data_IF_524301357777
#
_entry.id   IF_524301357777
#
_cell.length_a   1.000
_cell.length_b   1.000
_cell.length_c   1.000
_cell.angle_alpha   90.00
_cell.angle_beta   90.00
_cell.angle_gamma   90.00
#
_symmetry.space_group_name_H-M   'P 1'
#
loop_
_entity.id
_entity.type
_entity.pdbx_description
1 polymer ?
#
# COMPACT_ATOMS: atom_id res chain seq x y z
N UNK A 1 37.83 -23.05 -2.32
CA UNK A 1 38.24 -21.18 -1.89
C UNK A 1 37.80 -20.36 -2.66
N UNK A 2 37.53 -20.41 -3.71
CA UNK A 2 37.21 -19.51 -4.71
C UNK A 2 35.85 -18.80 -4.00
N UNK A 3 34.83 -19.48 -3.81
CA UNK A 3 33.44 -19.26 -3.24
C UNK A 3 32.96 -18.13 -2.14
N UNK A 4 34.15 -18.81 -1.06
CA UNK A 4 33.89 -17.58 0.34
C UNK A 4 34.48 -16.20 -0.22
N UNK A 5 35.71 -16.38 -0.78
CA UNK A 5 36.49 -14.60 -1.29
C UNK A 5 35.31 -14.35 -1.38
N UNK A 6 34.88 -14.62 -2.59
CA UNK A 6 33.50 -13.88 -3.23
C UNK A 6 32.41 -13.19 -2.45
N UNK A 7 32.00 -14.16 -1.75
CA UNK A 7 30.97 -13.95 -1.03
C UNK A 7 31.17 -12.78 -0.26
N UNK A 8 32.51 -12.69 0.42
CA UNK A 8 32.82 -11.54 1.54
C UNK A 8 32.93 -10.40 0.72
N UNK A 9 33.76 -10.55 -0.61
CA UNK A 9 33.82 -9.53 -1.55
C UNK A 9 32.40 -8.70 -2.13
N UNK A 10 31.70 -9.16 -1.94
CA UNK A 10 30.30 -9.17 -2.08
C UNK A 10 29.28 -8.63 -0.99
N UNK A 11 29.72 -9.17 0.17
CA UNK A 11 29.01 -8.36 1.23
C UNK A 11 29.97 -7.07 1.41
N UNK A 12 30.88 -6.68 1.74
CA UNK A 12 32.00 -5.69 1.70
C UNK A 12 31.43 -4.70 0.36
N UNK A 13 31.45 -4.93 -0.33
CA UNK A 13 30.85 -4.12 -1.75
C UNK A 13 28.98 -3.57 -1.80
N UNK A 14 28.52 -4.48 -1.22
CA UNK A 14 26.97 -4.01 -1.15
C UNK A 14 26.80 -3.20 0.15
N UNK A 15 27.92 -4.11 1.40
CA UNK A 15 28.13 -3.09 2.85
C UNK A 15 27.74 -1.55 2.32
N UNK A 16 29.21 -1.66 1.66
CA UNK A 16 30.01 0.00 1.24
C UNK A 16 28.52 0.91 1.11
N UNK A 17 28.25 -0.10 -0.09
CA UNK A 17 27.18 0.83 -1.39
C UNK A 17 26.04 1.19 0.06
N UNK A 18 25.44 0.64 0.43
CA UNK A 18 24.34 0.67 2.13
C UNK A 18 24.94 1.63 2.45
N UNK A 19 25.68 1.69 3.29
CA UNK A 19 26.80 2.70 3.96
C UNK A 19 26.35 4.29 3.39
N UNK A 20 26.98 4.15 2.58
CA UNK A 20 26.92 5.00 1.23
C UNK A 20 25.63 5.89 1.38
N UNK A 21 24.38 4.77 0.46
CA UNK A 21 22.98 4.95 0.55
C UNK A 21 22.79 5.78 1.87
N UNK A 22 22.87 5.20 2.86
CA UNK A 22 22.19 5.72 4.25
C UNK A 22 22.88 7.03 4.81
N UNK A 23 23.90 7.35 3.99
CA UNK A 23 25.22 8.43 4.26
C UNK A 23 24.50 9.55 3.38
N UNK A 24 23.73 9.31 2.60
CA UNK A 24 23.27 10.39 1.25
C UNK A 24 21.79 10.82 1.28
N UNK A 25 20.79 9.13 2.24
CA UNK A 25 19.64 9.61 3.04
C UNK A 25 19.99 10.42 4.05
N UNK A 26 20.78 10.33 5.10
CA UNK A 26 21.20 11.10 6.48
C UNK A 26 21.38 12.63 6.00
N UNK A 27 22.15 13.10 4.60
CA UNK A 27 22.74 13.95 4.51
C UNK A 27 21.75 14.70 3.50
N UNK A 28 20.46 14.21 3.01
CA UNK A 28 19.50 15.10 2.72
C UNK A 28 19.37 14.99 1.22
N UNK A 29 20.33 14.28 0.46
CA UNK A 29 20.43 14.32 -0.88
C UNK A 29 19.82 13.49 -2.22
N UNK A 30 19.32 12.51 -1.73
CA UNK A 30 18.44 11.69 -1.98
C UNK A 30 17.01 12.40 -3.51
N UNK A 31 17.01 11.56 -4.58
CA UNK A 31 15.97 12.13 -5.42
C UNK A 31 14.26 11.96 -4.32
N UNK A 32 14.27 11.41 -3.94
CA UNK A 32 12.74 11.39 -2.84
C UNK A 32 13.18 12.57 -2.02
N UNK A 33 14.46 13.28 -1.32
CA UNK A 33 14.32 14.25 -0.94
C UNK A 33 14.09 15.39 -1.36
N UNK A 34 14.59 15.54 -2.26
CA UNK A 34 14.37 16.39 -3.67
C UNK A 34 13.34 16.84 -4.21
N UNK A 35 12.76 16.11 -3.73
CA UNK A 35 10.82 16.07 -4.30
C UNK A 35 9.95 17.29 -3.10
N UNK A 36 9.61 18.72 -3.29
CA UNK A 36 8.33 19.34 -3.01
C UNK A 36 7.16 18.67 -2.40
N UNK A 37 7.01 18.58 -1.29
CA UNK A 37 5.83 18.25 -0.73
C UNK A 37 5.00 19.22 -0.07
N UNK A 38 3.66 19.15 -0.81
CA UNK A 38 2.45 20.10 -0.05
C UNK A 38 1.30 19.30 0.19
N UNK A 39 0.84 19.76 1.35
CA UNK A 39 -0.78 19.54 1.78
C UNK A 39 -1.59 20.24 0.19
N UNK A 40 -2.43 19.10 -0.07
CA UNK A 40 -3.55 19.71 -1.26
C UNK A 40 -4.88 19.18 -1.60
N UNK A 41 -5.44 19.53 -1.74
CA UNK A 41 -7.08 19.76 -1.57
C UNK A 41 -7.75 19.35 -2.53
N UNK A 42 -8.87 18.52 -2.29
CA UNK A 42 -9.65 18.36 -3.72
C UNK A 42 -10.99 19.25 -3.68
N UNK A 43 -11.01 19.75 -5.08
CA UNK A 43 -11.62 20.89 -5.49
C UNK A 43 -13.09 20.49 -5.62
N UNK A 44 -12.72 19.33 -6.82
CA UNK A 44 -14.20 18.87 -7.59
C UNK A 44 -13.85 17.11 -7.35
N UNK A 45 -15.16 16.28 -7.61
CA UNK A 45 -14.74 15.34 -7.68
C UNK A 45 -15.65 14.79 -8.91
N UNK A 46 -15.26 13.81 -9.93
CA UNK A 46 -15.77 13.43 -10.85
C UNK A 46 -16.46 12.19 -11.21
N UNK A 47 -17.63 11.73 -11.47
CA UNK A 47 -17.70 10.47 -11.52
C UNK A 47 -16.96 9.71 -12.77
N UNK A 48 -16.36 8.09 -12.12
CA UNK A 48 -15.86 7.53 -12.96
C UNK A 48 -16.69 7.12 -14.35
N UNK A 49 -16.00 7.11 -15.95
CA UNK A 49 -16.60 6.26 -16.56
C UNK A 49 -17.12 4.83 -16.28
N UNK A 50 -18.68 4.41 -16.70
CA UNK A 50 -18.75 3.52 -16.79
C UNK A 50 -17.21 2.93 -17.63
N UNK A 51 -17.29 1.70 -17.14
CA UNK A 51 -16.95 0.42 -18.51
C UNK A 51 -15.25 1.33 -18.23
N UNK A 52 -14.83 1.93 -17.70
CA UNK A 52 -13.63 2.37 -17.18
C UNK A 52 -12.47 1.80 -16.87
N UNK A 53 -11.22 1.70 -17.22
CA UNK A 53 -10.30 0.75 -16.52
C UNK A 53 -9.85 0.94 -14.94
N UNK A 54 -10.19 -0.24 -15.08
CA UNK A 54 -9.95 -0.81 -13.23
C UNK A 54 -8.62 -0.02 -12.94
N UNK A 55 -8.00 -0.16 -11.64
CA UNK A 55 -7.26 0.58 -11.24
C UNK A 55 -6.98 2.51 -11.61
N UNK A 56 -7.44 3.00 -11.95
CA UNK A 56 -7.04 4.63 -12.36
C UNK A 56 -7.52 5.05 -11.48
N UNK A 57 -8.09 4.92 -10.65
CA UNK A 57 -8.33 5.89 -9.28
C UNK A 57 -9.84 6.82 -9.52
N UNK A 58 -10.28 7.79 -8.74
CA UNK A 58 -11.45 8.86 -9.16
C UNK A 58 -10.78 9.77 -9.62
N UNK A 59 -11.64 10.23 -10.82
CA UNK A 59 -11.09 11.23 -11.31
C UNK A 59 -10.83 12.31 -10.61
N UNK A 60 -10.41 12.99 -9.98
CA UNK A 60 -10.45 14.47 -9.01
C UNK A 60 -9.96 15.94 -9.35
N UNK A 61 -10.01 17.07 -9.04
CA UNK A 61 -9.45 18.01 -9.27
C UNK A 61 -8.97 18.63 -8.00
N UNK A 62 -7.70 19.19 -8.49
CA UNK A 62 -6.85 18.64 -6.91
C UNK A 62 -6.29 20.43 -6.60
N UNK A 63 -6.05 21.16 -5.93
CA UNK A 63 -5.49 22.51 -5.62
C UNK A 63 -4.64 22.26 -4.84
N UNK A 64 -3.58 22.82 -4.76
CA UNK A 64 -2.04 22.96 -4.16
C UNK A 64 -1.66 24.25 -4.18
N UNK A 65 -0.55 25.15 -3.41
CA UNK A 65 0.56 25.64 -3.64
C UNK A 65 1.39 25.84 -3.94
N UNK A 66 2.12 26.16 -5.23
CA UNK A 66 3.46 25.82 -4.97
C UNK A 66 4.39 26.95 -3.88
N UNK A 67 5.14 26.49 -2.16
CA UNK A 67 5.87 27.20 -2.07
C UNK A 67 6.80 27.65 -1.93
N UNK A 68 7.37 27.62 -3.79
CA UNK A 68 8.25 28.50 -4.21
C UNK A 68 7.94 29.90 -5.06
N UNK A 69 6.97 29.58 -5.43
CA UNK A 69 6.29 30.58 -6.49
C UNK A 69 5.41 30.98 -5.81
N UNK A 70 4.79 30.81 -4.50
CA UNK A 70 3.59 31.29 -4.22
C UNK A 70 2.12 31.09 -4.67
N UNK A 71 1.95 30.24 -6.06
CA UNK A 71 1.00 30.39 -6.87
C UNK A 71 0.32 29.23 -6.79
N UNK A 72 -1.26 29.38 -6.51
CA UNK A 72 -2.27 28.42 -6.92
C UNK A 72 -2.22 27.67 -7.81
N UNK A 73 -1.96 25.75 -8.14
CA UNK A 73 -2.23 25.36 -9.02
C UNK A 73 -3.69 24.23 -8.88
N UNK A 74 -4.33 24.22 -9.49
CA UNK A 74 -5.67 23.32 -9.89
C UNK A 74 -5.71 22.72 -11.24
N UNK A 75 -5.24 21.24 -10.75
CA UNK A 75 -4.94 20.53 -11.88
C UNK A 75 -5.91 19.37 -11.76
N UNK A 76 -6.25 18.68 -13.03
CA UNK A 76 -6.81 17.36 -12.99
C UNK A 76 -6.05 16.61 -12.61
N UNK A 77 -6.17 15.38 -11.56
CA UNK A 77 -5.04 14.14 -11.41
C UNK A 77 -5.20 13.19 -12.88
N UNK A 78 -4.35 13.28 -13.25
CA UNK A 78 -4.23 12.49 -14.99
C UNK A 78 -4.01 11.00 -14.42
N UNK A 79 -4.43 9.99 -15.52
CA UNK A 79 -3.72 8.91 -14.87
C UNK A 79 -2.06 8.27 -15.48
N UNK A 80 -1.87 7.69 -14.48
CA UNK A 80 -0.19 7.72 -14.21
C UNK A 80 0.25 8.42 -13.38
N UNK A 81 -0.25 9.55 -12.79
CA UNK A 81 0.45 10.53 -11.69
C UNK A 81 0.51 10.16 -10.17
N UNK A 82 1.04 8.90 -10.15
CA UNK A 82 1.17 8.45 -8.75
C UNK A 82 -0.04 7.88 -8.11
N UNK A 83 -0.27 7.48 -6.83
CA UNK A 83 -1.17 6.25 -6.12
C UNK A 83 -2.65 6.64 -7.17
N UNK A 84 -3.32 5.70 -7.01
CA UNK A 84 -4.56 5.84 -7.39
C UNK A 84 -5.78 6.42 -6.23
N UNK A 85 -6.85 7.49 -6.42
CA UNK A 85 -7.58 7.83 -5.24
C UNK A 85 -8.78 7.01 -5.37
N UNK A 86 -8.25 5.96 -4.06
CA UNK A 86 -9.54 5.33 -4.19
C UNK A 86 -10.49 5.69 -3.57
N UNK A 87 -10.87 6.93 -2.83
CA UNK A 87 -11.93 7.19 -2.30
C UNK A 87 -11.67 9.07 -2.73
N UNK A 88 -13.20 9.55 -2.61
CA UNK A 88 -13.06 11.14 -2.76
C UNK A 88 -13.90 11.60 -2.42
N UNK A 89 -13.47 12.99 -1.56
CA UNK A 89 -15.02 13.96 -1.39
C UNK A 89 -14.45 15.44 -1.66
N UNK A 90 -15.06 16.41 -1.46
CA UNK A 90 -15.00 17.85 -1.94
C UNK A 90 -14.55 18.15 -0.41
N UNK A 91 -12.87 18.89 -0.70
CA UNK A 91 -12.29 18.95 1.05
C UNK A 91 -11.81 18.12 1.13
N UNK A 92 -11.62 16.89 0.88
CA UNK A 92 -10.74 15.87 1.27
C UNK A 92 -8.97 16.43 0.62
N UNK A 93 -8.32 16.66 2.18
CA UNK A 93 -6.42 17.05 2.22
C UNK A 93 -5.90 15.74 1.82
N UNK A 94 -4.99 15.81 1.05
CA UNK A 94 -3.91 14.71 0.02
C UNK A 94 -2.81 15.34 0.02
N UNK A 95 -1.99 14.61 0.54
CA UNK A 95 -0.36 14.71 0.02
C UNK A 95 0.28 15.07 -1.61
N UNK A 96 0.67 15.95 -1.85
CA UNK A 96 1.37 15.80 -3.24
C UNK A 96 2.84 16.30 -2.72
N UNK A 97 2.98 15.29 -3.72
CA UNK A 97 4.76 15.57 -4.21
C UNK A 97 5.12 15.72 -5.82
N UNK A 98 5.89 16.68 -6.10
CA UNK A 98 6.60 17.26 -7.01
C UNK A 98 7.84 17.84 -7.17
N UNK A 99 8.05 17.81 -8.61
CA UNK A 99 9.52 18.40 -8.80
C UNK A 99 9.96 19.55 -8.74
N UNK A 100 11.03 20.24 -7.88
CA UNK A 100 11.03 22.13 -8.17
C UNK A 100 10.73 22.16 -9.53
N UNK A 101 9.78 23.01 -10.07
CA UNK A 101 9.56 23.75 -11.23
C UNK A 101 8.88 22.96 -12.41
N UNK A 102 8.48 21.70 -11.56
CA UNK A 102 7.47 21.23 -12.62
C UNK A 102 6.00 20.87 -11.39
N UNK A 103 5.67 21.72 -11.38
CA UNK A 103 4.10 21.06 -10.40
C UNK A 103 3.13 20.37 -10.91
N UNK A 104 3.21 20.72 -12.46
CA UNK A 104 2.53 20.19 -13.13
C UNK A 104 2.47 18.08 -13.59
N UNK A 105 3.67 17.87 -13.17
CA UNK A 105 4.65 16.70 -12.97
C UNK A 105 4.15 16.21 -11.43
N UNK A 106 2.78 16.40 -11.09
CA UNK A 106 2.01 15.98 -9.51
C UNK A 106 2.38 14.67 -9.31
N UNK A 107 2.09 14.12 -8.02
CA UNK A 107 2.32 12.82 -7.97
C UNK A 107 1.08 12.97 -6.30
N UNK A 108 0.04 12.61 -6.61
CA UNK A 108 -0.64 12.46 -5.35
C UNK A 108 -0.06 11.02 -4.36
N UNK A 109 0.10 11.45 -2.78
CA UNK A 109 -0.07 10.47 -2.26
C UNK A 109 -0.75 10.72 -0.68
N UNK A 110 -1.11 9.35 0.24
CA UNK A 110 -2.19 9.70 1.32
C UNK A 110 -1.33 10.06 2.63
N UNK A 111 0.64 9.90 2.40
CA UNK A 111 1.21 10.02 3.30
C UNK A 111 2.33 11.09 2.58
N UNK A 112 2.44 12.52 3.00
CA UNK A 112 3.59 13.44 2.77
C UNK A 112 5.10 13.13 3.39
N UNK A 113 5.13 12.07 4.24
CA UNK A 113 5.95 11.87 4.78
C UNK A 113 6.44 9.98 4.43
N UNK A 114 5.70 9.35 3.98
CA UNK A 114 5.97 8.35 3.03
C UNK A 114 6.95 8.68 2.21
N UNK A 115 7.88 7.38 2.20
CA UNK A 115 9.57 7.53 1.39
C UNK A 115 10.05 8.83 1.25
N UNK A 116 10.22 9.78 2.24
CA UNK A 116 10.95 10.62 2.15
C UNK A 116 12.72 10.73 2.61
N UNK A 117 12.48 9.42 3.08
CA UNK A 117 14.33 9.41 3.37
C UNK A 117 14.77 8.75 1.92
N UNK A 118 14.01 8.25 1.14
CA UNK A 118 14.73 7.57 0.01
C UNK A 118 15.70 6.10 0.61
N UNK A 119 15.57 5.15 1.42
CA UNK A 119 15.83 4.33 2.44
C UNK A 119 15.48 2.38 1.88
N UNK A 120 14.90 2.90 0.24
CA UNK A 120 14.44 1.62 -0.10
C UNK A 120 15.45 1.00 -0.62
N UNK A 121 16.52 1.56 -1.38
CA UNK A 121 17.70 0.85 -1.85
C UNK A 121 18.63 0.47 -1.04
N UNK A 122 19.10 1.48 0.04
CA UNK A 122 19.93 1.08 1.35
C UNK A 122 19.03 -0.36 2.14
N UNK A 123 17.90 -0.20 2.31
CA UNK A 123 17.13 -1.54 2.75
C UNK A 123 17.54 -2.95 1.85
N UNK A 124 17.37 -3.00 0.54
CA UNK A 124 17.53 -4.18 -0.08
C UNK A 124 19.00 -4.04 0.18
N UNK A 125 19.97 -3.21 -0.09
CA UNK A 125 21.19 -4.04 0.32
C UNK A 125 21.78 -4.40 1.43
N UNK A 126 21.01 -4.14 2.23
CA UNK A 126 21.36 -4.60 3.58
C UNK A 126 20.18 -6.19 3.80
N UNK A 127 19.30 -6.42 3.11
CA UNK A 127 18.76 -7.60 2.80
C UNK A 127 19.65 -8.23 2.25
N UNK A 128 20.74 -7.70 0.93
CA UNK A 128 21.31 -8.64 0.63
C UNK A 128 22.36 -9.34 1.14
N UNK A 129 23.14 -8.28 2.18
CA UNK A 129 24.36 -8.72 2.77
C UNK A 129 23.57 -9.63 3.70
N UNK A 130 22.60 -9.56 4.48
CA UNK A 130 21.85 -10.87 5.29
C UNK A 130 21.56 -11.90 4.53
N UNK A 131 21.29 -12.18 3.00
CA UNK A 131 21.36 -12.92 2.62
C UNK A 131 22.10 -13.96 2.16
N UNK A 132 23.25 -13.40 1.87
CA UNK A 132 24.81 -13.54 2.08
C UNK A 132 25.47 -14.51 3.10
N UNK A 133 24.85 -13.90 4.40
CA UNK A 133 25.32 -14.28 5.75
C UNK A 133 24.57 -15.57 5.95
N UNK A 134 23.40 -15.56 5.85
CA UNK A 134 22.82 -17.02 5.62
C UNK A 134 23.46 -18.20 5.12
N UNK A 135 23.40 -17.55 3.49
CA UNK A 135 24.43 -18.76 2.78
C UNK A 135 25.62 -19.15 3.16
N UNK A 136 26.49 -18.38 3.11
CA UNK A 136 27.63 -18.55 4.07
C UNK A 136 27.27 -19.30 5.33
N UNK A 137 26.86 -18.91 6.22
CA UNK A 137 26.55 -20.11 7.41
C UNK A 137 26.08 -21.66 7.18
N UNK A 138 25.14 -21.77 6.59
CA UNK A 138 25.03 -22.60 5.65
C UNK A 138 25.90 -23.03 4.63
N UNK A 139 26.68 -22.63 4.05
CA UNK A 139 27.66 -23.36 3.39
C UNK A 139 28.66 -23.64 4.14
N UNK A 140 29.39 -23.02 5.52
CA UNK A 140 30.44 -23.40 6.55
C UNK A 140 30.20 -24.09 7.62
N UNK A 141 29.14 -23.66 8.17
CA UNK A 141 29.04 -24.80 9.46
C UNK A 141 27.54 -25.76 9.35
N UNK A 142 26.94 -25.58 8.20
CA UNK A 142 26.26 -26.60 7.59
C UNK A 142 24.44 -25.83 7.56
N UNK A 143 23.87 -26.48 6.68
CA UNK A 143 22.75 -25.74 7.06
C UNK A 143 21.58 -25.91 7.90
N UNK A 144 21.92 -26.09 9.06
CA UNK A 144 21.09 -26.30 10.26
C UNK A 144 21.49 -24.58 10.92
N UNK A 145 22.61 -23.98 10.22
CA UNK A 145 22.69 -22.65 10.50
C UNK A 145 22.26 -21.62 9.73
N UNK A 146 21.99 -22.14 8.39
CA UNK A 146 21.16 -21.29 7.71
C UNK A 146 19.76 -21.30 8.28
N UNK A 147 19.18 -22.68 8.33
CA UNK A 147 17.90 -22.38 8.68
C UNK A 147 17.68 -21.74 10.12
N UNK A 148 18.48 -21.34 10.81
CA UNK A 148 18.05 -20.87 12.05
C UNK A 148 18.27 -19.32 12.17
N UNK A 149 19.42 -19.06 11.06
CA UNK A 149 20.08 -17.72 11.08
C UNK A 149 18.28 -17.08 10.20
N UNK A 150 18.04 -17.70 9.36
CA UNK A 150 16.79 -17.32 8.05
C UNK A 150 15.36 -16.94 9.25
N UNK A 151 15.23 -18.13 9.97
CA UNK A 151 13.68 -18.57 10.35
C UNK A 151 13.67 -17.73 11.88
N UNK A 152 14.37 -17.39 12.52
CA UNK A 152 14.86 -16.73 13.90
C UNK A 152 13.66 -15.52 13.49
N UNK A 153 14.66 -14.61 12.63
CA UNK A 153 14.87 -13.09 12.03
C UNK A 153 13.04 -12.96 11.45
N UNK A 154 12.69 -13.89 10.77
CA UNK A 154 11.86 -14.00 10.01
C UNK A 154 10.54 -14.37 10.99
N UNK A 155 10.69 -15.17 11.85
CA UNK A 155 9.30 -15.32 12.54
C UNK A 155 9.22 -14.31 13.88
N UNK A 156 10.59 -13.76 14.23
CA UNK A 156 10.34 -12.55 15.13
C UNK A 156 9.29 -11.38 14.31
N UNK A 157 10.08 -11.26 12.59
CA UNK A 157 9.39 -9.95 11.90
C UNK A 157 8.03 -10.46 11.62
N UNK A 158 7.42 -11.72 11.24
CA UNK A 158 6.57 -12.27 11.04
C UNK A 158 4.90 -11.78 12.50
N UNK A 159 6.04 -12.32 13.26
CA UNK A 159 5.21 -12.18 15.24
C UNK A 159 4.55 -10.92 15.28
N UNK A 160 5.80 -9.78 14.91
CA UNK A 160 5.45 -8.18 15.72
C UNK A 160 4.56 -8.11 14.33
N UNK A 161 4.57 -7.51 13.14
CA UNK A 161 3.86 -7.14 11.99
C UNK A 161 2.56 -7.82 12.39
N UNK A 162 2.05 -9.07 12.20
CA UNK A 162 1.07 -9.54 12.23
C UNK A 162 0.55 -9.03 13.80
N UNK A 163 0.55 -9.07 14.40
CA UNK A 163 0.19 -8.47 15.61
C UNK A 163 -0.41 -7.21 15.56
N UNK A 164 0.20 -6.48 15.16
CA UNK A 164 -0.06 -4.29 14.48
C UNK A 164 -0.92 -4.85 13.63
N UNK A 165 -0.71 -5.31 12.52
CA UNK A 165 -2.31 -5.68 11.72
C UNK A 165 -3.32 -6.31 11.68
N UNK A 166 -3.04 -7.31 12.60
CA UNK A 166 -4.44 -8.07 12.70
C UNK A 166 -4.98 -6.81 14.34
N UNK A 167 -4.21 -5.82 15.10
CA UNK A 167 -4.62 -5.15 16.10
C UNK A 167 -5.57 -4.01 15.06
N UNK A 168 -4.68 -3.59 13.82
CA UNK A 168 -5.82 -2.64 13.41
C UNK A 168 -6.77 -2.65 12.66
N UNK A 169 -7.23 -4.02 11.93
CA UNK A 169 -7.44 -4.85 11.66
C UNK A 169 -8.63 -5.07 12.50
N UNK A 170 -9.12 -5.19 13.54
CA UNK A 170 -9.74 -5.81 14.36
C UNK A 170 -10.19 -4.12 14.86
N UNK A 171 -9.37 -3.01 15.14
CA UNK A 171 -10.25 -2.04 15.44
C UNK A 171 -11.10 -1.49 14.78
N UNK A 172 -11.07 -1.28 13.44
CA UNK A 172 -11.49 -1.05 12.27
C UNK A 172 -12.35 -1.56 12.37
N UNK A 173 -12.45 -2.78 12.74
CA UNK A 173 -14.01 -3.60 12.41
C UNK A 173 -14.73 -3.22 13.81
N UNK A 174 -14.02 -2.74 14.87
CA UNK A 174 -15.12 -2.48 15.92
C UNK A 174 -15.42 -0.94 15.85
N UNK A 175 -14.74 -0.41 15.06
CA UNK A 175 -15.09 1.08 14.88
C UNK A 175 -16.45 1.11 13.78
N UNK A 176 -16.49 0.50 12.74
CA UNK A 176 -17.15 0.43 11.27
C UNK A 176 -19.01 -0.54 12.05
N UNK A 177 -18.47 -1.43 12.88
CA UNK A 177 -19.19 -2.08 13.95
C UNK A 177 -20.70 -0.76 14.47
N UNK A 178 -20.11 -0.18 15.13
CA UNK A 178 -20.65 1.28 15.47
C UNK A 178 -20.63 2.35 14.70
N UNK A 179 -20.18 2.35 13.64
CA UNK A 179 -20.75 3.30 12.74
C UNK A 179 -22.02 3.45 12.48
N UNK A 180 -22.42 4.75 12.07
CA UNK A 180 -23.60 4.73 11.50
C UNK A 180 -24.07 4.36 9.94
N UNK A 181 -25.12 3.48 8.98
CA UNK A 181 -25.68 3.51 8.04
C UNK A 181 -26.29 4.43 6.80
N UNK A 182 -25.77 5.16 5.94
CA UNK A 182 -25.95 5.57 5.10
C UNK A 182 -26.97 4.71 4.03
N UNK A 183 -27.56 5.35 3.22
CA UNK A 183 -27.97 4.90 1.72
C UNK A 183 -27.06 4.78 0.87
N UNK A 184 -26.54 4.51 -0.19
CA UNK A 184 -25.33 4.91 -1.24
C UNK A 184 -25.99 4.26 -2.32
N UNK A 185 -24.95 4.55 -3.58
CA UNK A 185 -25.72 4.18 -4.82
C UNK A 185 -24.62 3.45 -5.79
N UNK A 186 -24.56 2.51 -6.14
CA UNK A 186 -23.45 2.27 -6.97
C UNK A 186 -23.60 3.03 -8.86
N UNK A 187 -22.54 3.93 -8.98
CA UNK A 187 -22.95 5.17 -9.72
C UNK A 187 -22.29 4.93 -10.99
N UNK A 188 -20.97 4.00 -10.86
CA UNK A 188 -20.11 3.15 -12.12
C UNK A 188 -19.42 2.13 -11.59
N UNK A 189 -19.32 1.17 -12.39
CA UNK A 189 -18.57 0.08 -12.22
C UNK A 189 -17.24 0.14 -13.59
N UNK A 190 -16.09 -0.30 -13.16
CA UNK A 190 -14.86 -0.10 -13.67
C UNK A 190 -14.24 -1.50 -13.92
N UNK A 191 -13.65 -1.81 -15.20
CA UNK A 191 -13.20 -3.09 -15.76
C UNK A 191 -12.07 -3.32 -15.90
N UNK A 192 -11.21 -4.23 -15.62
CA UNK A 192 -9.92 -4.84 -15.41
C UNK A 192 -9.72 -6.14 -16.89
N UNK A 193 -9.56 -6.04 -18.31
CA UNK A 193 -9.38 -7.00 -18.83
C UNK A 193 -8.11 -7.36 -18.82
N UNK A 194 -7.88 -8.71 -18.72
CA UNK A 194 -6.48 -9.62 -19.00
C UNK A 194 -6.36 -10.43 -19.42
N UNK A 195 -5.95 -10.72 -20.58
CA UNK A 195 -6.21 -11.79 -21.56
C UNK A 195 -4.04 -12.31 -21.66
N UNK A 196 -4.57 -13.51 -21.41
CA UNK A 196 -3.21 -14.78 -21.31
C UNK A 196 -3.73 -15.68 -22.09
N UNK A 197 -2.18 -16.36 -22.43
CA UNK A 197 -2.59 -17.88 -22.94
C UNK A 197 -3.76 -18.79 -22.37
N UNK A 198 -4.01 -18.59 -21.33
CA UNK A 198 -5.10 -19.67 -21.02
C UNK A 198 -6.14 -19.09 -20.59
N UNK A 199 -6.91 -17.57 -21.37
CA UNK A 199 -8.03 -16.95 -21.06
C UNK A 199 -8.18 -15.73 -20.94
N UNK A 200 -9.10 -15.39 -21.09
CA UNK A 200 -9.25 -13.68 -20.73
C UNK A 200 -10.09 -13.82 -19.12
N UNK A 201 -9.50 -12.90 -18.34
CA UNK A 201 -10.22 -12.87 -17.36
C UNK A 201 -10.42 -11.41 -17.11
N UNK A 202 -12.31 -11.02 -16.38
CA UNK A 202 -12.12 -9.54 -16.36
C UNK A 202 -12.76 -9.37 -15.29
N UNK A 203 -11.93 -8.27 -14.50
CA UNK A 203 -12.35 -7.90 -13.24
C UNK A 203 -13.31 -6.80 -13.06
N UNK A 204 -14.07 -6.27 -12.33
CA UNK A 204 -15.16 -5.15 -12.24
C UNK A 204 -14.54 -4.78 -9.92
N UNK A 205 -14.75 -3.84 -11.02
CA UNK A 205 -14.90 -2.96 -9.68
C UNK A 205 -15.69 -1.71 -9.43
N UNK A 206 -16.96 -2.01 -8.42
CA UNK A 206 -18.19 -1.03 -8.43
C UNK A 206 -17.55 0.20 -7.56
N UNK A 207 -18.14 1.29 -7.97
CA UNK A 207 -17.75 2.52 -7.46
C UNK A 207 -19.63 3.19 -6.46
N UNK A 208 -18.73 3.48 -5.34
CA UNK A 208 -20.25 3.88 -4.62
C UNK A 208 -20.64 5.37 -4.65
N UNK A 209 -21.05 5.66 -4.44
CA UNK A 209 -21.69 7.44 -3.76
C UNK A 209 -21.98 7.43 -2.77
N UNK A 210 -22.10 8.19 -2.16
CA UNK A 210 -22.80 8.22 -0.66
C UNK A 210 -22.72 9.89 0.09
N UNK A 211 -24.01 10.05 0.43
CA UNK A 211 -23.97 11.08 1.70
C UNK A 211 -23.58 11.31 2.72
N UNK A 212 -22.53 11.29 3.60
CA UNK A 212 -22.69 11.32 4.82
C UNK A 212 -23.77 12.07 5.90
N UNK A 213 -24.02 12.16 6.93
CA UNK A 213 -25.14 12.92 7.47
C UNK A 213 -24.54 14.58 7.44
N UNK A 214 -23.40 14.93 7.63
CA UNK A 214 -22.68 16.06 7.00
C UNK A 214 -22.49 16.94 6.25
N UNK A 215 -23.83 16.35 5.15
CA UNK A 215 -23.99 16.70 3.69
C UNK A 215 -23.21 16.79 2.77
N UNK A 216 -21.99 15.66 2.89
CA UNK A 216 -20.86 15.70 2.11
C UNK A 216 -21.35 14.63 1.44
N UNK A 217 -20.76 14.12 0.15
CA UNK A 217 -20.97 13.43 -0.93
C UNK A 217 -19.34 12.84 -1.06
N UNK A 218 -19.54 11.55 -1.10
CA UNK A 218 -18.10 10.84 -0.85
C UNK A 218 -18.42 9.93 -2.19
N UNK A 219 -17.41 9.63 -2.87
CA UNK A 219 -17.14 8.58 -4.11
C UNK A 219 -16.03 7.64 -3.43
N UNK A 220 -16.32 6.44 -3.45
CA UNK A 220 -15.22 5.46 -3.22
C UNK A 220 -15.19 4.65 -4.45
N UNK A 221 -14.37 2.98 -4.41
CA UNK A 221 -14.50 2.20 -4.98
C UNK A 221 -14.70 1.37 -4.04
N UNK A 222 -15.54 0.04 -4.32
CA UNK A 222 -15.50 -0.95 -4.03
C UNK A 222 -15.37 -2.22 -4.24
N UNK A 223 -14.01 -2.41 -4.46
CA UNK A 223 -13.65 -3.72 -5.33
C UNK A 223 -13.89 -5.27 -4.99
N UNK A 224 -15.00 -5.81 -4.08
CA UNK A 224 -15.38 -6.89 -3.61
C UNK A 224 -16.62 -7.22 -3.05
N UNK A 225 -17.24 -6.16 -2.22
CA UNK A 225 -18.58 -6.23 -1.79
C UNK A 225 -19.77 -6.04 -2.69
N UNK A 226 -19.62 -6.59 -3.56
CA UNK A 226 -21.05 -6.59 -4.81
C UNK A 226 -21.58 -7.16 -5.16
N UNK A 227 -22.38 -8.34 -5.04
CA UNK A 227 -22.84 -9.68 -5.67
C UNK A 227 -23.18 -9.30 -6.90
N UNK A 228 -22.40 -9.66 -7.94
CA UNK A 228 -22.71 -9.58 -9.36
C UNK A 228 -22.36 -8.31 -9.97
N UNK A 229 -21.19 -7.57 -9.60
CA UNK A 229 -20.74 -6.42 -10.33
C UNK A 229 -20.81 -6.05 -11.59
N UNK A 230 -21.04 -6.75 -12.22
CA UNK A 230 -21.25 -6.20 -13.83
C UNK A 230 -22.70 -5.53 -14.15
N UNK A 231 -23.65 -6.26 -13.19
CA UNK A 231 -24.74 -5.63 -13.48
C UNK A 231 -25.25 -4.78 -12.21
N UNK A 232 -24.13 -4.23 -11.42
CA UNK A 232 -24.73 -3.64 -9.96
C UNK A 232 -25.05 -2.16 -10.20
N UNK A 233 -24.99 -1.81 -11.08
CA UNK A 233 -24.70 0.15 -11.77
C UNK A 233 -26.26 0.60 -11.25
N UNK A 234 -25.95 1.16 -10.84
CA UNK A 234 -28.00 1.99 -10.52
C UNK A 234 -28.46 1.38 -8.70
N UNK A 235 -27.98 0.26 -8.17
CA UNK A 235 -27.90 -0.55 -7.48
C UNK A 235 -28.44 0.40 -5.72
N UNK A 236 -29.03 0.71 -5.12
CA UNK A 236 -29.10 1.03 -3.95
C UNK A 236 -28.20 0.24 -2.92
N UNK A 237 -27.61 0.70 -1.73
CA UNK A 237 -26.68 -0.29 -1.41
C UNK A 237 -26.46 0.38 0.52
N UNK A 238 -26.52 -0.23 1.16
CA UNK A 238 -26.54 0.53 2.54
C UNK A 238 -24.97 0.75 2.98
N UNK A 239 -24.34 1.83 3.13
CA UNK A 239 -22.85 1.94 3.49
C UNK A 239 -22.54 2.05 4.92
N UNK A 240 -21.25 1.66 5.62
CA UNK A 240 -20.95 2.27 7.07
C UNK A 240 -20.12 2.77 6.77
N UNK A 241 -19.45 3.92 7.28
CA UNK A 241 -18.41 4.91 7.21
C UNK A 241 -17.96 5.04 8.59
N UNK A 242 -16.90 5.63 9.03
CA UNK A 242 -16.07 6.08 10.59
C UNK A 242 -16.42 7.78 10.45
N UNK A 243 -17.32 8.33 11.34
CA UNK A 243 -17.26 9.60 11.88
C UNK A 243 -15.70 9.80 11.64
N UNK A 244 -15.70 11.00 10.97
CA UNK A 244 -14.45 11.38 10.98
C UNK A 244 -13.59 11.40 9.74
N UNK A 245 -13.68 10.01 9.46
CA UNK A 245 -12.70 9.81 8.32
C UNK A 245 -13.94 9.18 6.90
N UNK A 246 -14.31 9.52 6.71
CA UNK A 246 -15.59 9.32 5.52
C UNK A 246 -14.80 7.82 4.41
N UNK A 247 -13.02 7.94 4.30
CA UNK A 247 -12.54 6.92 3.41
C UNK A 247 -13.16 5.30 4.17
N UNK A 248 -12.90 5.73 5.17
CA UNK A 248 -13.00 4.17 6.08
C UNK A 248 -14.37 3.96 5.97
N UNK A 249 -14.79 3.06 4.83
CA UNK A 249 -16.16 2.84 4.30
C UNK A 249 -16.08 1.66 4.57
N UNK A 250 -17.48 0.59 4.39
CA UNK A 250 -17.26 -0.72 3.64
C UNK A 250 -19.21 -0.98 3.84
N UNK A 251 -19.54 -1.97 2.56
CA UNK A 251 -21.12 -1.99 2.30
C UNK A 251 -21.14 -3.56 3.13
N UNK A 252 -20.35 -4.09 3.40
CA UNK A 252 -20.26 -5.24 4.12
C UNK A 252 -19.01 -5.93 5.24
N UNK A 253 -20.07 -5.83 6.58
CA UNK A 253 -19.04 -6.30 7.70
C UNK A 253 -18.24 -7.29 7.52
N UNK A 254 -18.90 -8.24 6.93
CA UNK A 254 -18.55 -9.54 6.82
C UNK A 254 -17.85 -10.17 6.14
N UNK A 255 -17.39 -9.19 5.10
CA UNK A 255 -16.55 -9.13 4.42
C UNK A 255 -15.06 -8.39 4.82
N UNK A 256 -14.99 -7.18 5.73
CA UNK A 256 -14.03 -7.14 6.04
C UNK A 256 -13.82 -8.09 7.50
N UNK A 257 -14.59 -8.98 8.10
CA UNK A 257 -14.51 -10.21 8.54
C UNK A 257 -13.45 -11.10 8.20
N UNK A 258 -13.85 -11.59 6.89
CA UNK A 258 -13.15 -12.48 5.83
C UNK A 258 -12.09 -12.40 5.66
N UNK A 259 -11.65 -10.96 5.35
CA UNK A 259 -10.18 -10.40 5.29
C UNK A 259 -9.75 -10.20 6.07
N UNK A 260 -9.90 -9.99 7.39
CA UNK A 260 -8.88 -10.40 8.53
C UNK A 260 -8.41 -11.80 8.71
N UNK A 261 -9.56 -12.53 8.09
CA UNK A 261 -9.27 -13.87 8.17
C UNK A 261 -8.48 -15.13 7.52
N UNK A 262 -8.45 -13.86 6.61
CA UNK A 262 -7.32 -14.34 5.08
C UNK A 262 -6.00 -13.56 5.69
N UNK A 263 -5.56 -12.55 6.77
CA UNK A 263 -4.49 -12.37 7.22
C UNK A 263 -4.13 -13.18 7.63
N UNK A 264 -4.91 -13.25 8.93
CA UNK A 264 -4.86 -14.08 10.02
C UNK A 264 -4.01 -15.62 9.36
N UNK A 265 -5.09 -16.22 8.75
CA UNK A 265 -4.29 -17.86 7.67
C UNK A 265 -3.03 -17.46 7.36
N UNK A 266 -2.89 -16.14 6.57
CA UNK A 266 -1.64 -15.88 5.96
C UNK A 266 -0.70 -15.87 6.83
N UNK A 267 -0.30 -14.87 7.75
CA UNK A 267 0.41 -14.76 8.73
C UNK A 267 0.37 -16.02 9.35
N UNK A 268 -0.15 -16.68 10.18
CA UNK A 268 -0.08 -17.84 10.52
C UNK A 268 0.95 -19.02 9.81
N UNK A 269 0.69 -19.17 8.54
CA UNK A 269 1.32 -20.26 8.12
C UNK A 269 2.84 -19.54 7.91
N UNK A 270 3.05 -18.26 7.46
CA UNK A 270 4.39 -17.93 7.31
C UNK A 270 5.18 -17.98 9.09
N UNK A 271 4.12 -17.68 9.83
CA UNK A 271 4.95 -18.16 11.27
C UNK A 271 5.30 -19.19 11.50
N UNK A 272 4.60 -20.23 11.21
CA UNK A 272 4.49 -21.86 10.93
C UNK A 272 5.55 -22.27 10.29
N UNK A 273 5.78 -21.79 9.22
CA UNK A 273 7.02 -22.12 7.99
C UNK A 273 8.02 -21.67 9.18
N UNK A 274 8.83 -20.42 9.33
CA UNK A 274 9.68 -19.88 10.33
C UNK A 274 10.03 -20.91 11.10
N UNK A 275 9.13 -21.16 12.67
CA UNK A 275 9.33 -21.90 13.33
C UNK A 275 9.54 -23.43 12.99
N UNK A 276 9.12 -23.94 12.10
CA UNK A 276 9.48 -25.47 11.53
C UNK A 276 11.26 -24.98 11.05
N UNK A 277 11.46 -23.72 10.03
CA UNK A 277 12.87 -24.09 10.01
C UNK A 277 13.89 -23.96 11.10
N UNK A 278 13.28 -23.45 12.09
CA UNK A 278 14.14 -23.21 13.49
C UNK A 278 14.04 -24.54 13.79
N UNK A 279 12.92 -24.90 14.56
CA UNK A 279 13.16 -26.34 14.92
C UNK A 279 14.02 -27.67 14.11
N UNK A 280 13.88 -27.66 12.72
CA UNK A 280 14.36 -28.31 11.93
C UNK A 280 16.11 -28.05 12.21
N UNK A 281 16.46 -26.59 12.42
CA UNK A 281 17.90 -26.43 12.05
C UNK A 281 18.10 -26.78 13.72
N UNK A 282 17.52 -26.70 14.80
CA UNK A 282 18.15 -26.61 16.03
C UNK A 282 18.00 -28.34 16.28
N UNK A 283 16.79 -29.54 15.26
CA UNK A 283 16.63 -30.84 15.79
C UNK A 283 18.49 -31.75 14.55
N UNK A 284 19.13 -30.81 13.76
CA UNK A 284 20.17 -30.87 12.87
C UNK A 284 21.54 -30.80 13.25
N UNK A 285 21.66 -29.81 14.23
CA UNK A 285 22.85 -29.33 14.99
C UNK A 285 23.16 -30.68 16.59
#
# INVERSE_FOLDING_TARGET
>A
MYGQEVLVGWCVVLGGLALVGYGRSFAGVTRAQRMVRVPGRIVAVEEPAHDGRKGTGIPVLISFQDPSTGQEFTLPKKDGNGLPIDVAWKGREIGILFRPGRPEEFRATFDPEYGRHGVALPNFAVFLVYAALVTSAALTWGYQWGLIGAGVPWTVLAAVASRHEISLARARIARLSAAPAVPGRIVSVTRSVYTDQDGTLVSFAPVVSFTTHEDTTVIGFCPFDVPDPSASRGREVTVRYQPGDPAEFTLDLSDSRRDLWAVVRFDLSVLLIGVAAVVAGVYLL
#
